data_IF_540400097830
#
_entry.id   IF_540400097830
#
_cell.length_a   1.000
_cell.length_b   1.000
_cell.length_c   1.000
_cell.angle_alpha   90.00
_cell.angle_beta   90.00
_cell.angle_gamma   90.00
#
_symmetry.space_group_name_H-M   'P 1'
#
loop_
_entity.id
_entity.type
_entity.pdbx_description
1 polymer ?
#
# COMPACT_ATOMS: atom_id res chain seq x y z
N UNK A 1 44.38 -7.19 45.48
CA UNK A 1 43.99 -7.23 46.34
C UNK A 1 44.66 -6.42 47.80
N UNK A 2 44.64 -5.31 48.01
CA UNK A 2 44.67 -4.55 49.39
C UNK A 2 43.20 -3.80 49.57
N UNK A 3 43.31 -3.91 50.77
CA UNK A 3 41.95 -3.16 51.38
C UNK A 3 41.04 -2.54 51.07
N UNK A 4 40.08 -4.20 51.19
CA UNK A 4 38.28 -3.39 51.05
C UNK A 4 37.75 -3.55 52.68
N UNK A 5 38.78 -3.87 53.93
CA UNK A 5 38.24 -4.07 55.01
C UNK A 5 38.54 -2.93 56.08
N UNK A 6 39.49 -1.91 56.08
CA UNK A 6 39.35 -0.89 56.62
C UNK A 6 38.50 0.80 56.35
N UNK A 7 37.80 0.79 55.49
CA UNK A 7 36.82 1.40 55.43
C UNK A 7 35.41 2.06 56.25
N UNK A 8 35.81 1.99 57.17
CA UNK A 8 34.50 2.75 57.89
C UNK A 8 34.19 3.89 57.32
N UNK A 9 32.98 3.91 56.06
CA UNK A 9 32.30 4.61 55.63
C UNK A 9 31.82 5.11 56.85
N UNK A 10 32.04 6.60 57.46
CA UNK A 10 31.30 7.12 58.27
C UNK A 10 29.88 7.52 57.72
N UNK A 11 28.72 7.56 59.23
CA UNK A 11 27.74 7.33 58.49
C UNK A 11 27.25 9.26 57.51
N UNK A 12 28.18 10.20 57.67
CA UNK A 12 28.19 11.45 57.01
C UNK A 12 28.39 11.17 55.77
N UNK A 13 29.14 10.25 55.11
CA UNK A 13 29.37 9.99 53.87
C UNK A 13 28.30 8.78 53.02
N UNK A 14 27.77 7.98 53.75
CA UNK A 14 26.28 7.50 52.91
C UNK A 14 25.30 8.72 53.15
N UNK A 15 25.09 10.00 53.98
CA UNK A 15 24.10 11.14 53.65
C UNK A 15 24.61 12.05 52.38
N UNK A 16 26.15 12.29 52.50
CA UNK A 16 26.08 12.84 51.21
C UNK A 16 26.28 11.93 50.10
N UNK A 17 26.25 10.91 49.68
CA UNK A 17 25.71 10.25 48.90
C UNK A 17 24.52 10.32 48.51
N UNK A 18 23.49 10.05 49.16
CA UNK A 18 22.08 10.26 49.49
C UNK A 18 21.74 10.97 49.21
N UNK A 19 22.50 12.47 49.12
CA UNK A 19 22.00 14.18 49.11
C UNK A 19 22.27 13.60 47.28
N UNK A 20 23.32 13.48 46.93
CA UNK A 20 24.11 13.76 45.38
C UNK A 20 22.76 12.55 44.91
N UNK A 21 22.61 11.73 45.45
CA UNK A 21 21.03 10.99 44.62
C UNK A 21 19.53 11.55 43.99
N UNK A 22 19.56 12.00 45.24
CA UNK A 22 18.57 12.65 45.45
C UNK A 22 18.38 13.94 44.85
N UNK A 23 19.66 14.89 44.70
CA UNK A 23 19.78 16.00 43.54
C UNK A 23 19.80 15.44 42.11
N UNK A 24 19.93 14.32 41.83
CA UNK A 24 20.35 13.79 40.51
C UNK A 24 18.46 13.18 40.03
N UNK A 25 17.96 12.78 41.13
CA UNK A 25 16.54 12.79 40.56
C UNK A 25 15.80 13.57 40.44
N UNK A 26 16.26 14.89 41.39
CA UNK A 26 15.45 16.31 41.07
C UNK A 26 15.74 16.84 39.93
N UNK A 27 17.02 16.71 39.12
CA UNK A 27 17.26 17.20 38.18
C UNK A 27 16.93 16.93 36.98
N UNK A 28 17.15 15.63 36.71
CA UNK A 28 16.02 14.66 35.69
C UNK A 28 14.60 15.08 35.69
N UNK A 29 13.93 15.17 37.21
CA UNK A 29 12.29 15.51 36.95
C UNK A 29 12.28 17.14 36.17
N UNK A 30 13.11 17.51 36.76
CA UNK A 30 12.95 19.41 36.16
C UNK A 30 13.58 19.40 34.97
N UNK A 31 14.65 18.55 34.33
CA UNK A 31 14.94 18.84 33.02
C UNK A 31 13.50 18.19 31.85
N UNK A 32 13.13 17.07 32.43
CA UNK A 32 12.16 16.29 31.82
C UNK A 32 11.09 17.01 31.51
N UNK A 33 10.53 17.68 32.64
CA UNK A 33 9.34 18.82 32.93
C UNK A 33 9.64 19.73 31.31
N UNK A 34 11.11 20.54 31.76
CA UNK A 34 10.90 21.33 30.63
C UNK A 34 11.27 20.55 29.03
N UNK A 35 11.94 19.80 29.09
CA UNK A 35 11.91 19.48 27.57
C UNK A 35 10.08 19.00 26.99
N UNK A 36 9.34 18.62 27.94
CA UNK A 36 7.73 18.44 27.04
C UNK A 36 7.69 19.85 27.40
N UNK A 37 7.80 20.59 28.37
CA UNK A 37 7.00 22.45 28.21
C UNK A 37 7.62 22.77 27.06
N UNK A 38 9.43 22.99 26.40
CA UNK A 38 9.37 23.63 25.66
C UNK A 38 9.18 23.04 24.28
N UNK A 39 8.84 21.91 23.90
CA UNK A 39 8.10 20.83 22.81
C UNK A 39 6.95 21.52 22.35
N UNK A 40 5.92 21.35 23.57
CA UNK A 40 4.48 22.51 24.08
C UNK A 40 4.52 23.87 23.63
N UNK A 41 5.18 24.53 23.80
CA UNK A 41 5.93 26.05 23.44
C UNK A 41 6.68 25.96 21.99
N UNK A 42 7.06 25.40 21.47
CA UNK A 42 7.48 25.30 20.14
C UNK A 42 6.01 25.08 18.93
N UNK A 43 5.12 24.11 19.65
CA UNK A 43 3.91 23.81 18.93
C UNK A 43 2.80 25.11 18.81
N UNK A 44 3.13 25.83 19.97
CA UNK A 44 2.36 27.00 20.30
C UNK A 44 2.45 28.18 19.60
N UNK A 45 4.04 28.36 19.07
CA UNK A 45 4.60 29.52 18.54
C UNK A 45 4.05 28.86 17.20
N UNK A 46 4.33 27.97 16.62
CA UNK A 46 3.57 27.60 15.80
C UNK A 46 2.50 27.56 15.19
N UNK A 47 1.65 27.33 15.75
CA UNK A 47 0.14 27.40 15.62
C UNK A 47 -0.36 29.03 15.60
N UNK A 48 0.42 30.03 16.18
CA UNK A 48 0.62 31.30 16.29
C UNK A 48 1.07 32.30 14.58
N UNK A 49 1.68 31.74 14.77
CA UNK A 49 2.53 31.75 13.28
C UNK A 49 1.60 31.39 11.76
N UNK A 50 1.00 30.24 11.70
CA UNK A 50 -0.22 29.81 10.83
C UNK A 50 -1.26 30.24 10.68
N UNK A 51 -1.91 31.09 11.77
CA UNK A 51 -3.17 31.20 11.80
C UNK A 51 -3.40 32.74 10.81
N UNK A 52 -3.15 32.56 9.83
CA UNK A 52 -4.08 33.66 8.80
C UNK A 52 -5.28 33.21 8.39
N UNK A 53 -6.33 34.37 8.66
CA UNK A 53 -7.67 34.53 8.27
C UNK A 53 -7.39 34.54 7.11
N UNK A 54 -8.33 33.18 5.99
CA UNK A 54 -8.36 33.14 4.85
C UNK A 54 -8.79 34.35 4.51
N UNK A 55 -8.08 34.98 3.49
CA UNK A 55 -8.65 35.77 2.23
C UNK A 55 -9.86 36.02 1.62
N UNK A 56 -10.36 36.99 2.38
CA UNK A 56 -11.86 36.77 1.73
C UNK A 56 -12.15 36.31 0.42
N UNK A 57 -11.61 36.63 -0.55
CA UNK A 57 -11.59 36.13 -2.20
C UNK A 57 -11.42 34.80 -2.00
N UNK A 58 -10.62 33.56 -1.23
CA UNK A 58 -10.83 32.57 -1.55
C UNK A 58 -11.99 31.48 -1.45
N UNK A 59 -12.84 31.81 -0.38
CA UNK A 59 -13.78 31.59 0.20
C UNK A 59 -15.58 32.05 -0.93
N UNK A 60 -15.10 33.20 -1.22
CA UNK A 60 -16.16 33.75 -2.51
C UNK A 60 -15.67 32.83 -3.66
N UNK A 61 -14.49 32.43 -4.33
CA UNK A 61 -14.05 31.71 -5.18
C UNK A 61 -14.59 30.61 -5.19
N UNK A 62 -14.20 29.97 -4.04
CA UNK A 62 -15.27 28.39 -4.00
C UNK A 62 -16.17 28.47 -4.45
N UNK A 63 -16.74 28.67 -3.80
CA UNK A 63 -18.12 28.92 -3.95
C UNK A 63 -19.37 29.59 -5.29
N UNK A 64 -18.19 29.93 -5.95
CA UNK A 64 -18.48 30.58 -7.80
C UNK A 64 -17.64 29.32 -8.59
N UNK A 65 -17.26 28.85 -8.24
CA UNK A 65 -15.96 27.78 -8.60
C UNK A 65 -17.21 26.15 -8.88
N UNK A 66 -18.14 26.17 -7.62
CA UNK A 66 -18.67 24.94 -7.45
C UNK A 66 -20.21 25.77 -7.97
N UNK A 67 -20.57 26.71 -8.73
CA UNK A 67 -21.82 26.87 -9.55
C UNK A 67 -22.89 26.79 -8.88
N UNK A 68 -22.89 27.57 -7.51
CA UNK A 68 -24.07 27.86 -6.83
C UNK A 68 -24.10 29.65 -7.04
N UNK A 69 -25.24 29.57 -8.04
CA UNK A 69 -25.72 31.48 -7.78
C UNK A 69 -26.63 31.19 -6.43
N UNK A 70 -25.42 32.54 -5.85
CA UNK A 70 -26.19 32.58 -3.94
C UNK A 70 -26.52 34.02 -4.01
N UNK A 71 -28.01 33.81 -3.67
CA UNK A 71 -29.29 35.05 -3.58
C UNK A 71 -28.66 35.51 -2.48
N UNK A 72 -29.22 37.18 -2.60
CA UNK A 72 -28.29 37.83 -1.51
C UNK A 72 -28.47 37.59 0.20
N UNK A 73 -29.62 36.47 0.39
CA UNK A 73 -29.71 36.54 2.08
C UNK A 73 -28.28 35.12 2.56
N UNK A 74 -27.87 34.80 1.71
CA UNK A 74 -26.60 33.82 1.78
C UNK A 74 -25.14 34.33 1.53
N UNK A 75 -25.09 35.78 1.42
CA UNK A 75 -24.12 36.73 2.02
C UNK A 75 -24.06 37.18 3.05
N UNK A 76 -25.08 37.59 3.50
CA UNK A 76 -25.03 37.60 4.98
C UNK A 76 -24.87 36.58 5.86
N UNK A 77 -25.72 35.42 5.37
CA UNK A 77 -25.24 34.34 6.27
C UNK A 77 -23.44 33.84 6.00
N UNK A 78 -22.65 34.20 5.18
CA UNK A 78 -21.36 34.40 5.05
C UNK A 78 -20.78 35.75 6.10
N UNK A 79 -21.03 36.59 5.49
CA UNK A 79 -20.34 37.39 6.62
C UNK A 79 -20.81 37.03 7.89
N UNK A 80 -21.87 37.06 8.42
CA UNK A 80 -21.94 36.68 10.09
C UNK A 80 -20.56 35.12 10.24
N UNK A 81 -20.22 34.05 9.94
CA UNK A 81 -19.65 33.01 9.28
C UNK A 81 -18.25 33.89 9.76
N UNK A 82 -18.33 34.69 8.73
CA UNK A 82 -16.61 35.29 8.59
C UNK A 82 -16.68 35.91 9.97
N UNK A 83 -17.38 36.60 10.47
CA UNK A 83 -17.37 37.76 11.44
C UNK A 83 -17.02 36.69 12.95
N UNK A 84 -18.21 35.66 13.30
CA UNK A 84 -17.78 34.12 13.84
C UNK A 84 -16.16 34.15 14.12
N UNK A 85 -15.66 33.91 13.09
CA UNK A 85 -14.53 32.56 12.48
C UNK A 85 -13.48 33.85 12.89
N UNK A 86 -13.68 35.44 12.81
CA UNK A 86 -12.50 36.46 12.81
C UNK A 86 -12.41 36.47 14.64
N UNK A 87 -13.87 36.47 14.71
CA UNK A 87 -13.74 36.39 16.44
C UNK A 87 -13.23 34.80 16.94
N UNK A 88 -13.48 33.69 16.75
CA UNK A 88 -12.93 32.77 17.06
C UNK A 88 -11.08 32.82 16.94
N UNK A 89 -10.44 33.43 15.92
CA UNK A 89 -9.24 33.86 15.55
C UNK A 89 -8.30 34.38 16.65
N UNK A 90 -9.42 35.68 16.47
CA UNK A 90 -8.68 36.18 17.65
C UNK A 90 -8.57 35.75 18.73
N UNK A 91 -9.96 35.22 19.86
CA UNK A 91 -9.80 34.84 21.00
C UNK A 91 -9.03 33.91 21.20
N UNK A 92 -8.55 32.76 20.52
CA UNK A 92 -7.82 31.49 19.95
C UNK A 92 -6.25 32.17 19.78
N UNK A 93 -5.55 33.30 19.44
CA UNK A 93 -4.96 33.87 19.72
C UNK A 93 -4.16 34.16 20.98
N UNK A 94 -5.65 35.11 21.48
CA UNK A 94 -5.21 35.40 23.11
C UNK A 94 -4.94 33.96 24.14
N UNK A 95 -5.81 33.39 24.14
CA UNK A 95 -5.45 32.09 24.50
C UNK A 95 -4.08 31.38 24.36
N UNK A 96 -3.67 31.76 23.22
CA UNK A 96 -2.51 30.58 23.06
C UNK A 96 -1.51 31.47 23.66
N UNK A 97 -1.40 33.23 23.15
CA UNK A 97 -0.28 34.50 23.71
C UNK A 97 -0.28 34.06 25.44
N UNK A 98 -1.28 34.15 25.87
CA UNK A 98 -1.22 33.72 27.37
C UNK A 98 -0.38 31.98 28.09
N UNK A 99 -1.07 31.37 26.96
CA UNK A 99 -0.58 30.06 27.13
C UNK A 99 1.46 29.78 27.41
N UNK A 100 1.61 30.50 26.05
CA UNK A 100 3.23 30.74 25.67
C UNK A 100 3.48 31.47 26.90
N UNK A 101 3.30 32.56 27.11
CA UNK A 101 3.85 33.23 28.26
C UNK A 101 3.99 32.47 29.69
N UNK A 102 2.73 31.66 29.90
CA UNK A 102 2.95 30.80 31.02
C UNK A 102 4.11 29.65 30.93
N UNK A 103 3.87 29.30 29.82
CA UNK A 103 5.10 27.97 29.77
C UNK A 103 6.73 28.65 29.55
N UNK A 104 7.04 30.09 29.39
CA UNK A 104 7.77 30.85 29.03
C UNK A 104 8.32 31.02 30.66
N UNK A 105 7.42 31.70 31.57
CA UNK A 105 7.64 32.02 33.13
C UNK A 105 7.91 30.65 33.77
N UNK A 106 7.39 29.50 33.83
CA UNK A 106 7.40 27.97 34.06
C UNK A 106 8.72 27.33 33.41
N UNK A 107 9.33 27.56 32.44
CA UNK A 107 10.23 27.02 32.07
C UNK A 107 11.74 27.81 32.45
N UNK A 108 11.60 28.98 32.87
CA UNK A 108 12.89 30.08 33.07
C UNK A 108 12.64 29.88 34.49
N UNK A 109 11.70 29.23 35.70
CA UNK A 109 11.38 28.98 36.77
C UNK A 109 12.40 28.19 37.16
N UNK A 110 11.95 27.23 36.33
CA UNK A 110 13.07 25.64 36.28
C UNK A 110 14.23 26.10 36.01
N UNK A 111 14.49 26.45 35.39
CA UNK A 111 15.88 26.37 34.53
C UNK A 111 16.86 27.08 36.52
N UNK A 112 16.48 28.14 36.55
CA UNK A 112 17.47 28.60 37.68
C UNK A 112 17.53 27.50 38.81
N UNK A 113 16.19 26.93 39.06
CA UNK A 113 16.26 25.96 39.54
C UNK A 113 17.69 24.63 39.72
N UNK A 114 17.21 24.50 38.27
CA UNK A 114 18.67 23.53 37.53
C UNK A 114 19.93 23.61 37.45
N UNK A 115 19.92 25.32 37.65
CA UNK A 115 21.20 25.88 38.25
C UNK A 115 21.75 25.61 38.97
N UNK A 116 20.62 26.44 40.43
CA UNK A 116 21.24 25.99 41.27
C UNK A 116 21.68 24.53 42.53
N UNK A 117 20.56 23.67 42.20
CA UNK A 117 20.75 22.20 42.22
C UNK A 117 22.01 21.74 41.30
N UNK A 118 22.47 21.95 40.28
CA UNK A 118 23.81 21.72 39.49
C UNK A 118 24.89 22.14 40.24
N UNK A 119 25.28 23.51 40.81
CA UNK A 119 26.16 23.86 41.70
C UNK A 119 26.43 23.01 42.78
N UNK A 120 25.42 22.89 43.62
CA UNK A 120 24.92 22.21 44.89
C UNK A 120 25.48 20.79 44.50
N UNK A 121 25.30 20.34 43.30
CA UNK A 121 25.45 18.59 43.14
C UNK A 121 27.42 19.07 42.97
N UNK A 122 27.63 19.89 42.05
CA UNK A 122 28.97 19.64 41.86
C UNK A 122 29.92 19.88 43.29
N UNK A 123 29.26 20.97 44.11
CA UNK A 123 30.18 21.00 45.61
C UNK A 123 29.98 19.62 46.30
N UNK A 124 28.78 18.99 46.28
CA UNK A 124 28.69 17.59 47.07
C UNK A 124 29.85 16.43 46.21
N UNK A 125 29.98 16.34 44.82
CA UNK A 125 31.08 15.62 44.10
C UNK A 125 32.44 15.96 44.34
N UNK A 126 32.77 17.21 44.51
CA UNK A 126 34.17 17.67 44.82
C UNK A 126 34.36 17.02 46.51
N UNK A 127 33.80 17.14 47.33
CA UNK A 127 33.62 16.64 48.88
C UNK A 127 34.10 14.83 48.71
N UNK A 128 33.56 14.44 47.77
CA UNK A 128 33.34 13.24 47.58
C UNK A 128 34.56 12.41 46.91
N UNK A 129 35.01 13.32 45.86
CA UNK A 129 36.26 13.25 44.80
C UNK A 129 37.36 13.54 46.10
N UNK A 130 37.51 13.84 47.02
CA UNK A 130 38.84 14.00 48.16
C UNK A 130 39.20 13.09 48.85
N UNK A 131 38.24 12.02 48.98
CA UNK A 131 38.72 11.03 49.65
C UNK A 131 38.26 9.16 48.83
N UNK A 132 38.04 9.30 47.69
CA UNK A 132 38.54 8.10 46.85
C UNK A 132 36.90 7.33 46.53
N UNK A 133 35.88 7.81 47.59
CA UNK A 133 34.45 7.42 46.67
C UNK A 133 33.70 7.85 45.56
N UNK A 134 34.49 8.61 44.87
CA UNK A 134 33.98 8.55 43.49
C UNK A 134 34.27 7.62 42.25
N UNK A 135 34.87 7.15 42.57
CA UNK A 135 35.06 5.98 41.37
C UNK A 135 34.21 4.63 41.58
N UNK A 136 33.61 4.39 42.82
CA UNK A 136 32.87 3.26 43.47
C UNK A 136 31.53 4.17 42.93
N UNK A 137 30.73 5.31 42.90
CA UNK A 137 29.85 5.66 43.22
C UNK A 137 29.87 6.22 41.15
N UNK A 138 31.07 6.45 40.45
CA UNK A 138 30.60 6.64 39.34
C UNK A 138 30.78 5.21 38.39
N UNK A 139 30.90 3.64 38.83
CA UNK A 139 30.88 2.81 38.64
C UNK A 139 29.25 2.40 38.83
N UNK A 140 28.57 2.68 40.15
CA UNK A 140 27.47 2.56 40.35
C UNK A 140 26.63 3.09 39.17
N UNK A 141 26.66 4.00 38.84
CA UNK A 141 26.33 5.28 38.16
C UNK A 141 25.95 4.99 36.63
N UNK A 142 27.29 4.38 36.60
CA UNK A 142 27.22 3.33 34.78
C UNK A 142 26.76 2.21 34.90
N UNK A 143 26.35 1.42 35.96
CA UNK A 143 25.56 -0.05 36.12
C UNK A 143 24.24 0.73 36.24
N UNK A 144 23.83 1.78 36.38
CA UNK A 144 22.79 2.29 37.21
C UNK A 144 21.90 2.24 35.43
N UNK A 145 22.94 3.12 34.92
CA UNK A 145 21.93 4.18 33.14
C UNK A 145 22.47 2.78 32.66
N UNK A 146 23.34 1.32 32.20
CA UNK A 146 22.84 0.44 32.06
C UNK A 146 21.37 -0.09 31.86
N UNK A 147 21.35 0.07 33.09
CA UNK A 147 19.82 -1.15 33.13
C UNK A 147 19.07 -0.17 32.61
N UNK A 148 19.32 1.13 33.16
CA UNK A 148 18.10 1.70 32.55
C UNK A 148 17.26 1.95 31.16
N UNK A 149 18.84 1.88 30.28
CA UNK A 149 18.86 1.79 29.19
C UNK A 149 18.38 0.06 28.73
N UNK A 150 18.55 -0.65 29.42
CA UNK A 150 18.09 -1.95 28.66
C UNK A 150 16.73 -2.01 29.71
N UNK A 151 16.13 -1.40 30.39
CA UNK A 151 14.70 -1.18 30.73
C UNK A 151 14.05 -0.73 29.50
N UNK A 152 14.62 0.55 29.00
CA UNK A 152 13.73 1.19 28.09
C UNK A 152 13.81 0.67 26.47
N UNK A 153 14.79 0.14 26.23
CA UNK A 153 14.70 -0.91 25.23
C UNK A 153 13.72 -1.93 24.65
N UNK A 154 13.56 -2.58 26.23
CA UNK A 154 12.85 -3.59 26.53
C UNK A 154 11.90 -3.03 26.38
N UNK A 155 11.32 -1.89 26.87
CA UNK A 155 10.00 -1.87 27.02
C UNK A 155 9.48 -0.88 25.68
N UNK A 156 10.57 -0.18 24.83
CA UNK A 156 10.35 0.13 23.22
C UNK A 156 9.92 -1.44 22.81
N UNK A 157 10.59 -2.40 22.95
CA UNK A 157 10.30 -4.02 22.12
C UNK A 157 9.25 -4.24 22.50
N UNK A 158 8.82 -4.03 23.69
CA UNK A 158 7.25 -4.55 24.29
C UNK A 158 6.02 -3.76 23.70
N UNK A 159 6.46 -2.21 23.46
CA UNK A 159 5.26 -1.43 22.45
C UNK A 159 5.27 -1.81 21.00
N UNK A 160 6.78 -1.79 20.38
CA UNK A 160 6.22 -2.38 19.25
C UNK A 160 5.61 -3.98 19.16
N UNK A 161 5.77 -4.80 19.71
CA UNK A 161 4.89 -6.15 19.85
C UNK A 161 3.95 -6.17 19.90
N UNK A 162 3.38 -5.10 20.92
CA UNK A 162 1.86 -5.06 21.09
C UNK A 162 1.25 -4.12 19.60
N UNK A 163 1.81 -3.55 18.86
CA UNK A 163 1.98 -2.76 17.87
C UNK A 163 1.55 -3.47 16.67
N UNK A 164 2.55 -4.86 16.51
CA UNK A 164 3.02 -5.49 15.19
C UNK A 164 1.51 -6.48 15.77
N UNK A 165 1.13 -7.19 16.95
CA UNK A 165 0.06 -7.54 17.31
C UNK A 165 -1.33 -7.18 16.50
N UNK A 166 -1.48 -5.99 16.75
CA UNK A 166 -2.51 -5.16 16.76
C UNK A 166 -3.02 -5.15 15.05
N UNK A 167 -1.52 -4.94 14.33
CA UNK A 167 -1.37 -4.47 13.16
C UNK A 167 -1.81 -6.04 12.20
N UNK A 168 -1.07 -7.00 12.75
CA UNK A 168 -1.90 -8.20 12.26
C UNK A 168 -3.43 -8.76 12.56
N UNK A 169 -3.78 -8.26 13.28
CA UNK A 169 -5.49 -8.64 13.86
C UNK A 169 -5.92 -7.60 12.21
N UNK A 170 -5.64 -6.43 12.23
CA UNK A 170 -6.00 -5.18 11.61
C UNK A 170 -6.11 -5.63 9.96
N UNK A 171 -4.75 -6.34 9.60
CA UNK A 171 -4.69 -7.64 8.06
C UNK A 171 -5.29 -8.07 8.10
N UNK A 172 -5.53 -8.92 9.10
CA UNK A 172 -6.66 -10.09 9.29
C UNK A 172 -8.11 -9.92 8.79
N UNK A 173 -8.51 -9.13 9.75
CA UNK A 173 -9.90 -8.20 9.31
C UNK A 173 -10.09 -7.14 8.19
N UNK A 174 -9.11 -6.86 7.70
CA UNK A 174 -8.98 -6.35 6.19
C UNK A 174 -8.97 -7.58 4.89
N UNK A 175 -8.48 -8.27 5.39
CA UNK A 175 -8.29 -9.51 4.13
C UNK A 175 -9.53 -10.37 4.71
N UNK A 176 -9.98 -10.55 5.40
CA UNK A 176 -11.39 -10.87 5.50
C UNK A 176 -12.87 -10.30 4.50
N UNK A 177 -12.77 -8.79 5.27
CA UNK A 177 -13.23 -7.91 3.99
C UNK A 177 -13.28 -7.95 2.65
N UNK A 178 -12.09 -8.06 2.34
CA UNK A 178 -11.90 -7.88 0.96
C UNK A 178 -12.30 -9.53 0.47
N UNK A 179 -11.94 -10.70 1.07
CA UNK A 179 -12.46 -11.80 0.78
C UNK A 179 -14.36 -11.90 0.86
N UNK A 180 -14.72 -11.23 1.68
CA UNK A 180 -16.31 -11.18 1.71
C UNK A 180 -16.66 -10.68 0.75
N UNK A 181 -16.14 -9.70 0.36
CA UNK A 181 -16.72 -8.53 -0.90
C UNK A 181 -16.46 -9.49 -2.43
N UNK A 182 -14.85 -10.09 -2.58
CA UNK A 182 -14.99 -11.07 -3.67
C UNK A 182 -15.87 -12.16 -3.66
N UNK A 183 -16.41 -12.68 -2.69
CA UNK A 183 -17.57 -13.75 -2.95
C UNK A 183 -18.74 -13.42 -3.18
N UNK A 184 -19.10 -11.64 -2.65
CA UNK A 184 -20.07 -11.26 -2.94
C UNK A 184 -20.38 -10.95 -4.40
N UNK A 185 -19.57 -10.57 -4.97
CA UNK A 185 -18.84 -9.77 -6.81
C UNK A 185 -19.18 -11.21 -7.56
N UNK A 186 -18.46 -12.43 -7.02
CA UNK A 186 -19.10 -14.02 -7.46
C UNK A 186 -20.18 -14.38 -7.78
N UNK A 187 -20.92 -14.28 -6.41
CA UNK A 187 -22.18 -14.54 -6.39
C UNK A 187 -23.21 -13.79 -7.26
N UNK A 188 -22.84 -12.19 -7.75
CA UNK A 188 -23.82 -11.57 -8.23
C UNK A 188 -23.38 -11.61 -9.89
N UNK A 189 -22.38 -12.01 -10.20
CA UNK A 189 -21.51 -11.84 -11.52
C UNK A 189 -22.19 -13.75 -12.09
N UNK A 190 -22.91 -14.40 -11.64
CA UNK A 190 -23.35 -15.26 -11.89
C UNK A 190 -23.90 -15.63 -13.24
N UNK A 191 -24.62 -14.83 -13.92
CA UNK A 191 -25.23 -15.03 -15.13
C UNK A 191 -24.17 -14.51 -16.08
N UNK A 192 -23.05 -13.63 -16.09
CA UNK A 192 -22.06 -13.70 -16.78
C UNK A 192 -20.95 -14.94 -16.60
N UNK A 193 -20.67 -15.33 -15.59
CA UNK A 193 -19.68 -17.06 -15.08
C UNK A 193 -20.28 -17.98 -16.08
N UNK A 194 -21.92 -18.11 -16.02
CA UNK A 194 -22.81 -19.25 -16.38
C UNK A 194 -22.23 -19.06 -18.02
N UNK A 195 -22.40 -18.06 -18.65
CA UNK A 195 -22.29 -17.52 -19.94
C UNK A 195 -21.11 -17.84 -20.70
N UNK A 196 -20.05 -17.34 -19.55
CA UNK A 196 -18.58 -17.49 -20.15
C UNK A 196 -18.12 -19.36 -19.97
N UNK A 197 -18.98 -19.86 -19.40
CA UNK A 197 -18.68 -21.62 -19.08
C UNK A 197 -18.98 -21.87 -19.93
N UNK A 198 -20.35 -21.54 -20.53
CA UNK A 198 -21.13 -22.09 -21.41
C UNK A 198 -20.15 -21.54 -22.88
N UNK A 199 -19.78 -20.79 -23.02
CA UNK A 199 -19.07 -20.38 -24.41
C UNK A 199 -17.67 -21.30 -24.89
N UNK A 200 -17.24 -21.21 -23.59
CA UNK A 200 -15.81 -22.51 -23.24
C UNK A 200 -15.78 -23.64 -23.73
N UNK A 201 -17.16 -24.26 -23.21
CA UNK A 201 -17.81 -25.38 -23.16
C UNK A 201 -18.03 -25.99 -24.91
N UNK A 202 -18.86 -25.29 -25.31
CA UNK A 202 -18.89 -25.35 -26.99
C UNK A 202 -17.82 -24.80 -27.85
N UNK A 203 -16.80 -24.32 -27.39
CA UNK A 203 -15.64 -24.04 -28.13
C UNK A 203 -14.88 -25.33 -27.92
N UNK A 204 -14.63 -26.05 -26.68
CA UNK A 204 -13.74 -26.75 -26.37
C UNK A 204 -14.12 -28.34 -26.60
N UNK A 205 -15.85 -28.32 -26.99
CA UNK A 205 -16.69 -29.80 -27.52
C UNK A 205 -16.58 -29.32 -29.01
N UNK A 206 -16.11 -28.26 -29.67
CA UNK A 206 -15.68 -28.20 -31.27
C UNK A 206 -14.59 -28.81 -31.69
N UNK A 207 -13.66 -28.58 -30.70
CA UNK A 207 -12.27 -29.18 -31.05
C UNK A 207 -12.38 -30.53 -30.99
N UNK A 208 -12.56 -30.93 -29.53
CA UNK A 208 -11.79 -32.38 -28.78
C UNK A 208 -12.98 -33.06 -28.80
N UNK A 209 -14.47 -32.85 -29.39
CA UNK A 209 -15.39 -33.54 -29.19
C UNK A 209 -16.26 -34.16 -27.62
N UNK A 210 -15.00 -33.50 -26.93
CA UNK A 210 -15.37 -33.60 -25.22
C UNK A 210 -15.05 -32.13 -24.93
N UNK A 211 -16.66 -31.56 -23.72
CA UNK A 211 -16.82 -30.56 -23.44
C UNK A 211 -15.49 -30.15 -22.39
N UNK A 212 -14.97 -28.80 -22.33
CA UNK A 212 -13.89 -28.47 -21.15
C UNK A 212 -14.61 -28.14 -20.33
N UNK A 213 -13.99 -27.77 -19.35
CA UNK A 213 -14.87 -26.88 -17.96
C UNK A 213 -14.03 -25.89 -17.29
N UNK A 214 -14.39 -24.69 -17.60
CA UNK A 214 -13.72 -23.46 -16.75
C UNK A 214 -14.28 -23.56 -15.75
N UNK A 215 -13.24 -23.28 -14.72
CA UNK A 215 -13.43 -23.23 -13.10
C UNK A 215 -13.20 -21.61 -12.74
N UNK A 216 -14.12 -21.27 -12.12
CA UNK A 216 -14.01 -19.82 -11.45
C UNK A 216 -14.38 -19.92 -10.64
N UNK A 217 -12.84 -19.95 -8.83
CA UNK A 217 -13.65 -19.53 -7.79
C UNK A 217 -12.88 -18.98 -7.30
N UNK A 218 -13.31 -18.34 -6.08
CA UNK A 218 -12.83 -17.63 -5.24
C UNK A 218 -11.82 -18.28 -3.30
N UNK A 219 -11.02 -18.08 -3.34
CA UNK A 219 -9.98 -18.90 -2.88
C UNK A 219 -9.40 -17.69 -2.10
N UNK A 220 -8.47 -17.87 -0.53
CA UNK A 220 -7.96 -16.54 0.10
C UNK A 220 -6.68 -16.02 -0.20
N UNK A 221 -6.39 -16.22 -1.12
CA UNK A 221 -5.24 -15.79 -2.52
C UNK A 221 -6.23 -14.92 -3.29
N UNK A 222 -7.77 -14.59 -3.62
CA UNK A 222 -8.04 -14.03 -4.66
C UNK A 222 -9.57 -15.03 -5.43
N UNK A 223 -9.59 -14.44 -6.92
CA UNK A 223 -9.76 -15.07 -7.73
C UNK A 223 -9.18 -15.74 -8.50
N UNK A 224 -9.32 -17.47 -8.49
CA UNK A 224 -8.87 -18.50 -9.21
C UNK A 224 -9.42 -19.02 -10.56
N UNK A 225 -8.61 -18.97 -11.66
CA UNK A 225 -9.29 -19.30 -13.19
C UNK A 225 -8.59 -20.58 -13.46
N UNK A 226 -9.25 -21.63 -13.47
CA UNK A 226 -9.00 -22.81 -13.91
C UNK A 226 -9.23 -23.71 -15.60
N UNK A 227 -8.70 -24.29 -15.95
CA UNK A 227 -9.62 -25.19 -17.04
C UNK A 227 -9.23 -26.06 -17.26
N UNK A 228 -10.19 -27.14 -17.12
CA UNK A 228 -9.96 -28.72 -17.12
C UNK A 228 -10.38 -29.25 -18.93
N UNK A 229 -9.72 -29.66 -19.56
CA UNK A 229 -10.17 -31.07 -20.57
C UNK A 229 -9.53 -31.84 -20.55
N UNK A 230 -10.34 -32.98 -21.06
CA UNK A 230 -10.05 -34.32 -21.01
C UNK A 230 -8.71 -34.32 -21.33
N UNK A 231 -8.20 -35.51 -21.52
CA UNK A 231 -6.60 -35.74 -21.90
C UNK A 231 -5.38 -34.60 -22.05
N UNK A 232 -5.35 -34.04 -20.99
CA UNK A 232 -4.41 -32.27 -20.59
C UNK A 232 -2.78 -33.36 -20.74
N UNK A 233 -2.74 -33.84 -21.56
CA UNK A 233 -0.84 -34.21 -21.15
C UNK A 233 0.02 -33.08 -22.11
N UNK A 234 -0.50 -33.36 -23.31
CA UNK A 234 0.17 -32.42 -24.46
C UNK A 234 0.48 -31.17 -24.25
N UNK A 235 1.37 -30.89 -25.16
CA UNK A 235 1.81 -29.20 -25.37
C UNK A 235 0.33 -28.58 -26.40
N UNK A 236 0.26 -29.48 -27.31
CA UNK A 236 -0.94 -28.78 -28.17
C UNK A 236 -2.33 -28.89 -27.46
N UNK A 237 -2.40 -29.37 -26.66
CA UNK A 237 -3.73 -29.40 -25.96
C UNK A 237 -3.74 -28.08 -24.83
N UNK A 238 -2.60 -27.60 -24.50
CA UNK A 238 -2.30 -26.74 -23.54
C UNK A 238 -2.71 -25.52 -24.17
N UNK A 239 -2.01 -25.32 -25.85
CA UNK A 239 -2.61 -23.82 -26.20
C UNK A 239 -3.80 -24.54 -26.89
N UNK A 240 -4.19 -25.07 -27.38
CA UNK A 240 -5.82 -25.33 -28.05
C UNK A 240 -6.91 -24.43 -26.48
N UNK A 241 -6.66 -24.90 -25.18
CA UNK A 241 -6.74 -24.45 -24.03
C UNK A 241 -7.22 -22.70 -23.95
N UNK A 242 -5.90 -22.66 -24.16
CA UNK A 242 -5.37 -20.63 -24.23
C UNK A 242 -6.80 -20.04 -25.19
N UNK A 243 -6.51 -21.02 -26.45
CA UNK A 243 -7.37 -20.69 -28.12
C UNK A 243 -8.93 -20.69 -27.81
N UNK A 244 -8.96 -21.80 -26.87
CA UNK A 244 -10.79 -21.62 -26.72
C UNK A 244 -11.26 -20.28 -25.76
N UNK A 245 -10.29 -20.04 -24.49
CA UNK A 245 -10.29 -18.96 -23.53
C UNK A 245 -10.46 -17.47 -24.03
N UNK A 246 -9.60 -17.62 -25.22
CA UNK A 246 -9.03 -16.45 -25.89
C UNK A 246 -10.46 -16.01 -26.52
N UNK A 247 -10.66 -16.98 -27.56
CA UNK A 247 -11.87 -16.88 -27.45
C UNK A 247 -13.39 -16.81 -27.38
N UNK A 248 -13.35 -17.42 -26.21
CA UNK A 248 -14.42 -16.60 -25.15
C UNK A 248 -14.52 -15.48 -24.88
N UNK A 249 -13.49 -14.65 -24.28
CA UNK A 249 -13.16 -13.56 -23.84
C UNK A 249 -13.76 -12.67 -25.06
N UNK A 250 -12.77 -12.73 -26.50
CA UNK A 250 -13.27 -11.93 -27.52
C UNK A 250 -14.69 -12.05 -27.88
N UNK A 251 -15.41 -13.19 -27.75
CA UNK A 251 -17.07 -13.19 -27.99
C UNK A 251 -17.89 -12.33 -26.45
N UNK A 252 -16.95 -12.56 -25.15
CA UNK A 252 -17.65 -11.70 -24.35
C UNK A 252 -17.39 -10.41 -23.92
N UNK A 253 -16.33 -9.87 -24.98
CA UNK A 253 -15.99 -8.45 -24.67
C UNK A 253 -16.78 -7.81 -26.12
N UNK A 254 -17.18 -8.46 -27.55
CA UNK A 254 -17.43 -8.11 -28.49
C UNK A 254 -18.98 -7.35 -28.50
N UNK A 255 -19.40 -8.06 -27.02
CA UNK A 255 -21.23 -7.30 -26.77
C UNK A 255 -20.93 -6.06 -25.79
N UNK A 256 -19.27 -5.57 -25.68
CA UNK A 256 -19.31 -4.38 -24.50
C UNK A 256 -19.12 -3.00 -25.18
N UNK A 257 -19.29 -2.08 -24.79
CA UNK A 257 -18.74 -0.94 -25.30
C UNK A 257 -18.28 -0.22 -23.81
N UNK A 258 -16.77 -0.08 -24.27
CA UNK A 258 -16.25 0.02 -25.16
C UNK A 258 -15.35 -1.08 -25.35
N UNK A 259 -14.99 -1.93 -26.71
CA UNK A 259 -14.48 -3.11 -27.04
C UNK A 259 -13.32 -2.96 -28.36
N UNK A 260 -12.15 -3.40 -27.87
CA UNK A 260 -11.31 -3.36 -28.57
C UNK A 260 -11.41 -4.31 -29.92
N UNK A 261 -12.76 -5.22 -30.41
CA UNK A 261 -12.93 -6.18 -31.22
C UNK A 261 -11.96 -7.11 -32.01
N UNK A 262 -10.90 -7.22 -31.14
CA UNK A 262 -9.72 -7.63 -32.17
C UNK A 262 -9.39 -9.05 -30.60
N UNK A 263 -8.78 -9.60 -31.76
CA UNK A 263 -7.87 -11.08 -31.17
C UNK A 263 -6.43 -11.12 -32.02
N UNK A 264 -5.28 -11.70 -31.33
CA UNK A 264 -4.65 -11.78 -32.23
C UNK A 264 -4.01 -13.21 -31.84
N UNK A 265 -3.39 -14.04 -32.36
CA UNK A 265 -2.73 -15.29 -32.21
C UNK A 265 -1.52 -14.91 -33.00
N UNK A 266 -0.24 -15.43 -32.40
CA UNK A 266 1.55 -15.92 -33.37
C UNK A 266 0.92 -17.13 -33.57
N UNK A 267 2.20 -18.20 -34.40
CA UNK A 267 1.97 -19.29 -34.68
C UNK A 267 2.04 -20.30 -34.09
N UNK A 268 2.51 -19.93 -32.64
CA UNK A 268 2.85 -20.71 -31.30
C UNK A 268 1.63 -21.22 -30.66
N UNK A 269 0.59 -20.62 -31.08
CA UNK A 269 -1.23 -21.12 -30.77
C UNK A 269 -0.84 -22.46 -31.25
N UNK A 270 -0.65 -22.61 -32.28
CA UNK A 270 -0.77 -23.74 -33.26
C UNK A 270 0.07 -25.22 -33.07
N UNK A 271 1.65 -24.48 -32.30
CA UNK A 271 2.52 -25.53 -32.01
C UNK A 271 2.07 -26.94 -31.09
N UNK A 272 2.40 -28.12 -31.85
CA UNK A 272 2.20 -29.59 -31.40
C UNK A 272 0.71 -29.25 -31.23
N UNK A 273 -0.28 -28.69 -31.93
CA UNK A 273 -1.40 -29.55 -32.50
C UNK A 273 -1.61 -30.08 -33.82
N UNK A 274 -2.40 -31.41 -33.54
CA UNK A 274 -2.85 -31.79 -34.68
C UNK A 274 -3.38 -31.04 -35.77
N UNK A 275 -3.05 -31.48 -36.70
CA UNK A 275 -3.86 -30.80 -38.26
C UNK A 275 -5.26 -30.66 -38.24
N UNK A 276 -6.13 -32.17 -37.96
CA UNK A 276 -7.78 -31.67 -37.94
C UNK A 276 -8.14 -30.56 -36.63
N UNK A 277 -7.38 -30.56 -36.03
CA UNK A 277 -7.60 -29.63 -34.65
C UNK A 277 -7.36 -27.97 -35.11
N UNK A 278 -6.19 -27.75 -35.86
CA UNK A 278 -5.89 -26.36 -36.57
C UNK A 278 -7.07 -26.17 -37.54
N UNK A 279 -7.66 -27.33 -38.60
CA UNK A 279 -8.57 -26.83 -39.14
C UNK A 279 -10.37 -26.27 -38.35
N UNK A 280 -10.37 -27.12 -37.48
CA UNK A 280 -11.54 -26.79 -36.75
C UNK A 280 -11.77 -25.55 -35.96
N UNK A 281 -9.97 -25.80 -35.30
CA UNK A 281 -9.85 -23.76 -34.64
C UNK A 281 -10.05 -22.88 -35.65
N UNK A 282 -9.87 -23.08 -36.66
CA UNK A 282 -9.84 -22.03 -37.50
C UNK A 282 -10.98 -21.52 -38.18
N UNK A 283 -11.55 -22.82 -38.80
CA UNK A 283 -13.13 -22.72 -39.14
C UNK A 283 -14.09 -22.19 -37.86
N UNK A 284 -13.79 -22.05 -36.63
CA UNK A 284 -14.90 -21.74 -35.23
C UNK A 284 -14.10 -20.50 -35.25
N UNK A 285 -12.91 -20.28 -35.27
CA UNK A 285 -12.69 -18.51 -35.49
C UNK A 285 -13.33 -17.94 -36.25
N UNK A 286 -12.94 -18.12 -37.73
CA UNK A 286 -13.99 -17.33 -38.65
C UNK A 286 -15.08 -17.41 -38.03
N UNK A 287 -15.64 -18.48 -38.08
CA UNK A 287 -17.77 -18.41 -38.07
C UNK A 287 -18.11 -17.44 -36.87
N UNK A 288 -16.81 -17.50 -35.32
CA UNK A 288 -17.63 -16.62 -34.62
C UNK A 288 -17.01 -15.19 -34.49
N UNK A 289 -15.91 -15.31 -35.34
CA UNK A 289 -15.47 -13.68 -35.51
C UNK A 289 -16.44 -13.13 -36.77
N UNK A 290 -17.04 -13.44 -37.67
CA UNK A 290 -18.74 -13.25 -37.88
C UNK A 290 -19.42 -12.89 -37.17
N UNK A 291 -20.04 -13.50 -36.59
CA UNK A 291 -21.61 -13.90 -35.77
C UNK A 291 -21.28 -12.45 -34.99
N UNK A 292 -20.07 -12.53 -34.24
CA UNK A 292 -19.70 -11.64 -33.23
C UNK A 292 -19.20 -10.25 -33.15
N UNK A 293 -19.32 -10.23 -34.92
CA UNK A 293 -18.49 -8.57 -35.13
C UNK A 293 -16.88 -8.39 -34.65
N UNK A 294 -16.22 -9.48 -33.99
CA UNK A 294 -14.73 -9.11 -34.01
C UNK A 294 -13.62 -9.53 -35.05
N UNK A 295 -12.59 -9.16 -34.98
CA UNK A 295 -11.53 -9.65 -36.16
C UNK A 295 -10.92 -10.29 -35.53
N UNK A 296 -10.65 -11.51 -35.98
CA UNK A 296 -9.32 -12.51 -35.70
C UNK A 296 -8.37 -12.35 -36.30
N UNK A 297 -7.02 -12.05 -35.98
CA UNK A 297 -5.95 -12.44 -36.92
C UNK A 297 -4.56 -13.28 -36.26
N UNK A 298 -4.45 -14.42 -37.28
CA UNK A 298 -3.68 -15.22 -36.75
C UNK A 298 -2.30 -15.33 -37.83
N UNK A 299 -1.01 -15.81 -37.68
CA UNK A 299 0.17 -16.06 -38.07
C UNK A 299 0.15 -17.53 -37.86
N UNK A 300 0.32 -17.99 -39.22
CA UNK A 300 0.47 -19.34 -39.32
C UNK A 300 2.07 -19.94 -40.23
N UNK A 301 2.85 -20.66 -40.04
CA UNK A 301 3.62 -21.24 -41.25
C UNK A 301 2.77 -21.77 -42.37
N UNK A 302 3.49 -22.17 -43.18
CA UNK A 302 2.97 -22.54 -44.59
C UNK A 302 3.05 -24.08 -44.70
N UNK A 303 4.01 -24.65 -43.91
CA UNK A 303 4.11 -26.46 -43.30
C UNK A 303 3.33 -26.57 -42.28
N UNK A 304 2.22 -25.40 -41.69
CA UNK A 304 1.31 -25.88 -40.87
C UNK A 304 0.00 -25.62 -41.04
N UNK A 305 -0.42 -25.16 -42.11
CA UNK A 305 -1.68 -25.34 -42.81
C UNK A 305 -2.12 -26.27 -43.04
N UNK A 306 -3.30 -26.76 -42.49
CA UNK A 306 -4.11 -27.95 -42.52
C UNK A 306 -4.81 -28.28 -44.01
N UNK A 307 -4.20 -27.94 -45.16
CA UNK A 307 -5.09 -27.76 -46.52
C UNK A 307 -6.28 -29.07 -46.97
N UNK A 308 -6.16 -29.96 -46.32
CA UNK A 308 -6.91 -31.43 -46.49
C UNK A 308 -7.51 -32.01 -45.42
N UNK A 309 -7.51 -31.10 -44.44
CA UNK A 309 -8.57 -31.23 -43.06
C UNK A 309 -9.45 -30.12 -43.21
N UNK A 310 -9.93 -29.04 -43.84
CA UNK A 310 -10.71 -28.15 -43.57
C UNK A 310 -12.29 -28.77 -44.66
N UNK A 311 -13.17 -28.49 -44.20
CA UNK A 311 -14.82 -28.66 -44.42
C UNK A 311 -14.55 -27.99 -46.18
N UNK A 312 -15.26 -28.52 -46.92
CA UNK A 312 -15.66 -28.58 -48.32
C UNK A 312 -16.22 -27.41 -48.76
N UNK A 313 -17.34 -26.49 -47.26
CA UNK A 313 -17.75 -25.05 -48.13
C UNK A 313 -16.47 -24.19 -47.28
N UNK A 314 -15.47 -24.50 -46.34
CA UNK A 314 -14.59 -23.35 -46.12
C UNK A 314 -13.24 -23.50 -46.97
N UNK A 315 -13.00 -22.19 -47.57
CA UNK A 315 -11.65 -21.71 -47.91
C UNK A 315 -11.12 -20.74 -47.54
N UNK A 316 -10.01 -21.25 -47.01
CA UNK A 316 -9.28 -20.29 -46.19
C UNK A 316 -8.30 -19.35 -47.36
N UNK A 317 -8.09 -19.40 -48.34
CA UNK A 317 -7.55 -18.24 -49.37
C UNK A 317 -8.29 -17.28 -49.03
N UNK A 318 -9.16 -17.16 -48.72
CA UNK A 318 -9.93 -16.14 -48.80
C UNK A 318 -9.76 -15.53 -47.95
N UNK A 319 -9.54 -15.55 -46.77
CA UNK A 319 -8.87 -14.82 -45.40
C UNK A 319 -7.45 -14.49 -45.19
N UNK A 320 -6.31 -15.10 -46.00
CA UNK A 320 -5.62 -15.04 -46.57
C UNK A 320 -4.85 -13.02 -46.90
N UNK A 321 -4.30 -12.40 -46.10
CA UNK A 321 -4.40 -11.46 -46.62
C UNK A 321 -3.08 -10.51 -46.15
N UNK A 322 -1.93 -11.38 -45.96
CA UNK A 322 -0.69 -11.16 -46.49
C UNK A 322 0.39 -12.62 -46.10
N UNK A 323 1.43 -12.77 -46.79
CA UNK A 323 2.14 -13.95 -47.61
C UNK A 323 3.69 -13.72 -47.21
N UNK A 324 4.14 -13.73 -46.09
CA UNK A 324 5.69 -13.69 -46.23
C UNK A 324 6.93 -14.89 -46.70
N UNK A 325 7.81 -14.47 -47.18
CA UNK A 325 8.66 -14.78 -47.36
C UNK A 325 10.38 -14.66 -47.41
N UNK A 326 11.27 -15.57 -47.13
CA UNK A 326 12.41 -14.71 -47.28
C UNK A 326 13.53 -14.96 -48.96
N UNK A 327 12.49 -15.19 -49.95
CA UNK A 327 12.97 -15.41 -51.02
C UNK A 327 13.17 -13.70 -51.87
N UNK A 328 12.74 -13.03 -50.90
CA UNK A 328 12.87 -11.29 -51.59
C UNK A 328 12.37 -10.28 -50.43
N UNK A 329 13.26 -9.12 -50.53
CA UNK A 329 13.30 -8.22 -50.02
C UNK A 329 11.73 -7.63 -49.33
N UNK A 330 10.81 -7.60 -50.89
CA UNK A 330 9.56 -7.63 -50.74
C UNK A 330 8.79 -8.43 -50.17
N UNK A 331 8.83 -9.77 -49.87
CA UNK A 331 8.12 -10.93 -49.06
C UNK A 331 8.67 -10.86 -47.37
N UNK A 332 9.97 -10.01 -46.87
CA UNK A 332 10.28 -10.22 -45.78
C UNK A 332 9.45 -8.88 -44.62
N UNK A 333 9.44 -9.65 -43.50
CA UNK A 333 8.91 -8.74 -42.80
C UNK A 333 8.91 -7.25 -42.39
N UNK A 334 8.66 -6.30 -42.47
CA UNK A 334 9.29 -5.09 -42.55
C UNK A 334 10.19 -4.98 -43.89
N UNK A 335 10.41 -5.19 -44.82
CA UNK A 335 11.40 -5.29 -46.08
C UNK A 335 13.16 -5.74 -44.92
N UNK A 336 13.64 -6.52 -44.00
CA UNK A 336 14.47 -6.43 -43.11
C UNK A 336 14.80 -8.39 -43.31
N UNK A 337 15.97 -8.71 -43.70
CA UNK A 337 16.45 -9.89 -43.36
C UNK A 337 17.21 -9.96 -41.82
N UNK A 338 17.32 -11.41 -41.07
CA UNK A 338 17.50 -11.47 -40.00
C UNK A 338 18.76 -12.91 -39.66
#
# INVERSE_FOLDING_TARGET
MLSLQSFKVLPQYEQIQSEANELTQVLHKLINANTIDKRLLSLYEQNLTEETPPESETVEQMYMEAGIALPNFTLRRLEEVQGFHKKIIANRRVFLSTEIDRLKREIGKRDKQILEYTEKKATTLEILQTHGALEEYTSLQKKYLNTVNDLNSISTMIENMKAFESGLSDIKISHEEILRKARQDYAERTPIRERAISLFNTFSEGLYSAPGKLVIDVEPTGFRFDVEIERSGSSGISNMKIFCYDLTLAKLWADKSPSPRLLIHDSTIFDGVDERQRALALEIAAKESEQSNFQYICMLNSDNVPWDEFSKDFDLKKYIRLTLSDQSLEGCLLGIRF
#
